data_IF_722760568072
#
_entry.id   IF_722760568072
#
_cell.length_a   1.000
_cell.length_b   1.000
_cell.length_c   1.000
_cell.angle_alpha   90.00
_cell.angle_beta   90.00
_cell.angle_gamma   90.00
#
_symmetry.space_group_name_H-M   'P 1'
#
loop_
_entity.id
_entity.type
_entity.pdbx_description
1 polymer ?
#
# COMPACT_ATOMS: atom_id res chain seq x y z
N UNK A 1 3.97 -2.21 -34.35
CA UNK A 1 4.22 -1.47 -33.05
C UNK A 1 4.52 -2.24 -31.75
N UNK A 2 5.68 -2.07 -31.49
CA UNK A 2 6.69 -1.99 -30.33
C UNK A 2 5.42 -2.40 -29.25
N UNK A 3 5.57 -2.88 -28.33
CA UNK A 3 5.25 -3.24 -26.83
C UNK A 3 5.84 -3.11 -25.46
N UNK A 4 5.50 -2.35 -24.97
CA UNK A 4 6.04 -2.47 -23.46
C UNK A 4 5.79 -3.39 -22.11
N UNK A 5 5.81 -4.73 -22.07
CA UNK A 5 4.89 -5.29 -21.40
C UNK A 5 5.41 -5.01 -20.12
N UNK A 6 4.52 -4.64 -19.13
CA UNK A 6 4.78 -4.93 -17.51
C UNK A 6 3.88 -6.18 -16.95
N UNK A 7 4.99 -6.99 -16.47
CA UNK A 7 4.26 -8.34 -16.29
C UNK A 7 4.92 -9.39 -15.19
N UNK A 8 3.69 -9.33 -14.16
CA UNK A 8 3.92 -9.86 -12.66
C UNK A 8 4.21 -11.12 -12.85
N UNK A 9 5.09 -11.55 -11.88
CA UNK A 9 5.56 -12.61 -11.32
C UNK A 9 5.24 -13.14 -10.24
N UNK A 10 5.28 -14.57 -10.06
CA UNK A 10 4.94 -14.90 -8.85
C UNK A 10 5.73 -14.31 -7.70
N UNK A 11 5.04 -14.18 -6.40
CA UNK A 11 5.64 -13.80 -4.70
C UNK A 11 6.30 -15.05 -3.98
N UNK A 12 6.13 -16.16 -4.82
CA UNK A 12 7.38 -17.46 -3.85
C UNK A 12 6.29 -18.95 -4.14
N UNK A 13 5.64 -18.80 -5.62
CA UNK A 13 4.93 -20.06 -5.21
C UNK A 13 5.01 -20.23 -7.04
N UNK A 14 5.73 -20.71 -7.93
CA UNK A 14 5.72 -20.34 -9.22
C UNK A 14 4.23 -20.47 -10.00
N UNK A 15 3.67 -21.71 -9.53
CA UNK A 15 2.48 -22.09 -10.08
C UNK A 15 1.37 -21.06 -10.14
N UNK A 16 1.66 -19.81 -9.30
CA UNK A 16 1.03 -18.26 -9.46
C UNK A 16 0.96 -17.14 -10.83
N UNK A 17 2.01 -17.69 -10.96
CA UNK A 17 1.82 -17.11 -12.38
C UNK A 17 0.87 -17.27 -13.41
N UNK A 18 0.42 -16.29 -14.19
CA UNK A 18 -0.17 -16.57 -15.32
C UNK A 18 -0.22 -17.30 -16.59
N UNK A 19 -0.48 -17.89 -17.29
CA UNK A 19 -0.77 -18.05 -18.63
C UNK A 19 -0.13 -17.75 -19.56
N UNK A 20 -1.22 -16.26 -19.40
CA UNK A 20 -0.42 -15.07 -20.25
C UNK A 20 1.04 -14.45 -20.17
N UNK A 21 1.47 -14.40 -18.71
CA UNK A 21 2.66 -14.25 -18.05
C UNK A 21 3.73 -14.79 -19.00
N UNK A 22 3.34 -15.88 -19.00
CA UNK A 22 4.15 -16.89 -19.71
C UNK A 22 4.77 -16.91 -21.08
N UNK A 23 3.54 -17.10 -21.82
CA UNK A 23 3.20 -16.62 -23.27
C UNK A 23 3.60 -15.38 -23.47
N UNK A 24 3.45 -14.07 -22.99
CA UNK A 24 4.21 -12.86 -23.54
C UNK A 24 5.65 -12.90 -23.05
N UNK A 25 6.21 -13.52 -22.10
CA UNK A 25 7.59 -14.02 -21.48
C UNK A 25 8.42 -14.59 -22.84
N UNK A 26 7.49 -15.45 -23.18
CA UNK A 26 8.40 -16.45 -24.52
C UNK A 26 8.26 -15.33 -26.03
N UNK A 27 7.34 -14.79 -26.01
CA UNK A 27 7.73 -13.76 -27.43
C UNK A 27 7.86 -12.65 -27.48
N UNK A 28 8.74 -12.19 -26.49
CA UNK A 28 8.80 -10.64 -26.78
C UNK A 28 10.48 -10.78 -26.89
N UNK A 29 11.28 -9.73 -27.43
CA UNK A 29 12.47 -9.92 -28.04
C UNK A 29 13.47 -9.97 -26.49
N UNK A 30 13.04 -9.14 -25.75
CA UNK A 30 13.78 -9.18 -24.42
C UNK A 30 13.04 -8.84 -23.17
N UNK A 31 13.73 -9.42 -22.14
CA UNK A 31 13.34 -9.58 -20.52
C UNK A 31 13.87 -8.34 -19.69
N UNK A 32 13.77 -7.44 -19.48
CA UNK A 32 14.58 -6.38 -18.16
C UNK A 32 13.88 -6.79 -16.79
N UNK A 33 14.72 -6.77 -16.00
CA UNK A 33 14.71 -7.83 -14.77
C UNK A 33 15.31 -6.85 -13.85
N UNK A 34 15.23 -6.99 -12.58
CA UNK A 34 16.33 -6.45 -11.61
C UNK A 34 17.37 -7.66 -11.55
N UNK A 35 17.12 -8.54 -10.69
CA UNK A 35 17.89 -9.30 -10.62
C UNK A 35 18.16 -10.76 -11.70
N UNK A 36 19.17 -10.82 -12.48
CA UNK A 36 19.01 -11.72 -14.08
C UNK A 36 19.04 -13.12 -12.96
N UNK A 37 19.66 -13.48 -12.15
CA UNK A 37 19.85 -14.91 -11.88
C UNK A 37 18.16 -15.35 -11.05
N UNK A 38 17.51 -14.19 -10.29
CA UNK A 38 16.16 -14.71 -10.07
C UNK A 38 15.57 -14.90 -11.05
N UNK A 39 14.99 -13.91 -12.00
CA UNK A 39 14.13 -14.23 -13.18
C UNK A 39 14.82 -15.21 -13.91
N UNK A 40 16.12 -15.75 -14.34
CA UNK A 40 16.78 -16.77 -14.99
C UNK A 40 16.13 -18.34 -14.15
N UNK A 41 15.56 -18.27 -13.13
CA UNK A 41 15.19 -19.63 -12.42
C UNK A 41 13.75 -19.61 -12.61
N UNK A 42 12.97 -18.49 -12.97
CA UNK A 42 11.51 -18.25 -13.12
C UNK A 42 11.52 -18.89 -14.61
N UNK A 43 12.52 -18.16 -15.86
CA UNK A 43 12.73 -18.54 -16.97
C UNK A 43 12.75 -20.12 -17.32
N UNK A 44 13.82 -20.57 -16.48
CA UNK A 44 14.63 -21.85 -16.68
C UNK A 44 12.94 -22.83 -15.99
N UNK A 45 11.83 -22.52 -15.25
CA UNK A 45 11.28 -23.61 -15.34
C UNK A 45 9.78 -23.30 -16.04
N UNK A 46 9.47 -22.47 -16.74
CA UNK A 46 8.58 -22.25 -17.73
C UNK A 46 9.19 -22.54 -19.12
N UNK A 47 10.95 -22.91 -19.67
CA UNK A 47 11.20 -22.55 -21.03
C UNK A 47 11.27 -21.41 -21.64
N UNK A 48 11.45 -20.48 -21.10
CA UNK A 48 11.62 -19.38 -21.55
C UNK A 48 12.77 -19.02 -21.90
N UNK A 49 12.60 -19.02 -22.89
CA UNK A 49 14.27 -18.96 -23.80
C UNK A 49 14.91 -16.89 -23.91
N UNK A 50 13.93 -16.29 -23.74
CA UNK A 50 14.23 -14.51 -24.38
C UNK A 50 15.31 -14.08 -23.13
N UNK A 51 16.24 -13.52 -24.23
CA UNK A 51 17.17 -12.84 -23.57
C UNK A 51 16.99 -11.82 -22.32
N UNK A 52 17.60 -11.83 -20.93
CA UNK A 52 17.66 -11.36 -19.70
C UNK A 52 18.33 -10.28 -20.16
N UNK A 53 18.22 -9.02 -19.47
CA UNK A 53 18.57 -7.43 -19.63
C UNK A 53 18.46 -7.32 -18.15
N UNK A 54 19.36 -6.83 -17.08
CA UNK A 54 19.19 -6.05 -15.54
C UNK A 54 18.82 -4.61 -16.18
N UNK A 55 17.46 -3.78 -14.89
CA UNK A 55 17.39 -3.08 -15.08
C UNK A 55 16.72 -2.89 -13.52
N UNK A 56 17.62 -2.15 -12.76
CA UNK A 56 17.73 -1.85 -11.76
C UNK A 56 17.76 -0.23 -11.20
N UNK A 57 17.46 0.37 -9.78
CA UNK A 57 17.70 1.29 -9.16
C UNK A 57 19.32 2.18 -9.47
N UNK A 58 19.88 1.40 -9.77
CA UNK A 58 21.34 2.23 -10.04
C UNK A 58 21.76 2.28 -11.36
N UNK A 59 21.09 1.43 -12.33
CA UNK A 59 21.36 1.58 -13.73
C UNK A 59 20.06 2.09 -14.52
N UNK A 60 19.41 2.20 -14.23
CA UNK A 60 18.09 2.71 -14.50
C UNK A 60 17.68 3.58 -15.54
N UNK A 61 18.48 4.99 -15.22
CA UNK A 61 18.58 6.07 -16.54
C UNK A 61 19.20 5.53 -17.90
N UNK A 62 20.00 4.70 -17.91
CA UNK A 62 21.14 4.43 -18.83
C UNK A 62 20.36 3.42 -19.61
N UNK A 63 19.36 2.12 -18.66
CA UNK A 63 18.86 1.24 -19.00
C UNK A 63 17.64 1.86 -20.27
N UNK A 64 16.68 2.68 -19.11
CA UNK A 64 15.93 3.31 -19.35
C UNK A 64 16.14 3.95 -21.43
N UNK A 65 16.54 4.64 -21.23
CA UNK A 65 17.28 5.18 -22.89
C UNK A 65 17.89 3.99 -23.46
N UNK A 66 18.22 2.80 -23.61
CA UNK A 66 18.33 1.51 -24.12
C UNK A 66 17.53 1.21 -24.63
N UNK A 67 16.74 0.86 -23.66
CA UNK A 67 15.23 -0.15 -23.64
C UNK A 67 14.41 0.75 -24.94
N UNK A 68 13.79 2.14 -24.66
CA UNK A 68 13.72 2.85 -25.68
C UNK A 68 14.12 2.81 -26.78
N UNK A 69 15.22 2.61 -27.32
CA UNK A 69 15.92 2.36 -28.55
C UNK A 69 15.52 1.18 -28.95
N UNK A 70 15.10 0.10 -28.28
CA UNK A 70 14.65 -1.23 -28.90
C UNK A 70 13.35 -1.21 -28.91
N UNK A 71 12.51 -0.60 -28.11
CA UNK A 71 11.30 -0.25 -28.43
C UNK A 71 11.01 0.50 -29.69
N UNK A 72 11.80 1.76 -30.03
CA UNK A 72 11.54 2.32 -31.13
C UNK A 72 12.03 1.74 -32.36
N UNK A 73 13.10 0.92 -32.55
CA UNK A 73 13.24 -0.45 -33.24
C UNK A 73 12.59 -1.69 -33.98
N UNK A 74 11.51 -1.24 -32.69
CA UNK A 74 10.26 -2.53 -33.42
C UNK A 74 10.36 -3.89 -32.64
N UNK A 75 11.22 -3.81 -31.65
CA UNK A 75 11.21 -4.89 -30.65
C UNK A 75 10.63 -4.37 -29.41
N UNK A 76 10.04 -6.00 -28.84
CA UNK A 76 8.75 -6.24 -28.10
C UNK A 76 10.01 -6.30 -26.99
N UNK A 77 9.44 -5.68 -25.58
CA UNK A 77 9.92 -5.62 -24.52
C UNK A 77 9.14 -6.19 -23.20
N UNK A 78 9.35 -7.13 -22.33
CA UNK A 78 8.81 -7.30 -21.27
C UNK A 78 9.55 -6.83 -19.71
N UNK A 79 9.00 -6.14 -18.92
CA UNK A 79 9.44 -5.72 -17.11
C UNK A 79 8.98 -6.08 -16.75
N UNK A 80 9.93 -7.41 -16.11
CA UNK A 80 9.83 -7.76 -14.78
C UNK A 80 10.30 -7.43 -13.65
N UNK A 81 10.02 -7.69 -12.14
CA UNK A 81 10.27 -7.70 -10.95
C UNK A 81 10.63 -8.70 -10.27
N UNK A 82 11.62 -9.12 -9.51
CA UNK A 82 12.05 -10.01 -8.74
C UNK A 82 10.88 -10.82 -8.01
N UNK A 83 9.79 -9.94 -7.96
CA UNK A 83 8.70 -10.83 -6.93
C UNK A 83 7.54 -9.95 -7.38
N UNK A 84 6.44 -10.59 -7.75
CA UNK A 84 5.29 -9.38 -7.94
C UNK A 84 5.41 -8.71 -8.85
N UNK A 85 4.64 -7.12 -8.95
CA UNK A 85 3.72 -6.38 -9.90
C UNK A 85 5.10 -5.24 -10.36
N UNK A 86 5.75 -4.90 -11.01
CA UNK A 86 6.54 -4.36 -11.52
C UNK A 86 6.29 -2.85 -10.70
N UNK A 87 7.35 -1.91 -10.81
CA UNK A 87 7.04 -0.42 -10.26
C UNK A 87 6.17 -0.36 -9.18
N UNK A 88 5.89 -1.48 -8.28
CA UNK A 88 5.25 -1.66 -7.07
C UNK A 88 6.01 -1.71 -5.89
N UNK A 89 6.93 -0.77 -5.36
CA UNK A 89 8.11 -0.96 -4.57
C UNK A 89 9.53 -1.27 -5.44
N UNK A 90 9.28 -1.34 -6.52
CA UNK A 90 10.44 -1.88 -7.36
C UNK A 90 10.79 -1.11 -9.00
N UNK A 91 11.76 -1.23 -9.03
CA UNK A 91 12.07 -0.07 -10.74
C UNK A 91 11.09 -0.04 -11.70
N UNK A 92 11.03 1.23 -11.70
CA UNK A 92 10.29 1.11 -13.66
C UNK A 92 9.55 2.22 -13.93
N UNK A 93 9.30 3.26 -12.92
CA UNK A 93 8.46 4.34 -12.99
C UNK A 93 9.08 4.87 -14.11
N UNK A 94 10.64 5.47 -14.58
CA UNK A 94 10.62 6.10 -15.51
C UNK A 94 10.65 5.89 -16.76
N UNK A 95 10.84 4.20 -16.45
CA UNK A 95 10.89 3.36 -17.95
C UNK A 95 9.38 3.59 -18.88
N UNK A 96 8.39 3.06 -18.06
CA UNK A 96 6.90 3.70 -18.10
C UNK A 96 6.48 4.85 -18.64
N UNK A 97 7.40 5.93 -18.21
CA UNK A 97 7.13 7.46 -18.30
C UNK A 97 7.77 7.72 -19.60
N UNK A 98 9.19 7.80 -20.29
CA UNK A 98 9.83 7.59 -21.22
C UNK A 98 8.89 6.47 -22.08
N UNK A 99 8.28 5.61 -22.06
CA UNK A 99 7.94 4.57 -23.05
C UNK A 99 6.79 5.51 -23.52
N UNK A 100 5.93 6.39 -22.62
CA UNK A 100 4.62 6.95 -22.74
C UNK A 100 5.12 8.29 -23.30
N UNK A 101 6.34 8.69 -23.31
CA UNK A 101 6.49 10.30 -23.82
C UNK A 101 6.67 9.90 -25.64
N UNK A 102 7.80 8.38 -25.62
CA UNK A 102 7.74 7.88 -27.19
C UNK A 102 6.53 7.44 -28.13
N UNK A 103 5.33 7.78 -27.50
CA UNK A 103 3.90 6.87 -28.06
C UNK A 103 4.67 5.56 -28.46
N UNK A 104 4.57 4.97 -27.46
CA UNK A 104 5.12 3.42 -27.56
C UNK A 104 3.82 2.78 -26.21
N UNK A 105 3.29 1.82 -26.95
CA UNK A 105 2.17 1.15 -26.65
C UNK A 105 3.01 0.24 -25.34
N UNK A 106 2.29 0.67 -24.25
CA UNK A 106 2.38 0.09 -22.84
C UNK A 106 1.53 -1.24 -22.08
N UNK A 107 1.02 -2.43 -22.49
CA UNK A 107 0.25 -3.17 -21.97
C UNK A 107 0.72 -3.74 -20.09
N UNK A 108 0.19 -4.11 -19.33
CA UNK A 108 -0.03 -4.96 -18.44
C UNK A 108 -0.81 -6.25 -18.41
N UNK A 109 -0.16 -7.13 -17.80
CA UNK A 109 -0.29 -8.24 -17.66
C UNK A 109 -0.07 -8.71 -15.76
N UNK A 110 -1.33 -8.53 -15.43
CA UNK A 110 -1.54 -9.21 -14.23
C UNK A 110 -1.37 -10.24 -13.63
N UNK A 111 -0.62 -10.40 -12.27
CA UNK A 111 0.19 -11.26 -10.94
C UNK A 111 -0.07 -10.97 -9.88
N UNK A 112 0.61 -11.60 -8.97
CA UNK A 112 0.49 -11.78 -7.93
C UNK A 112 0.75 -10.30 -7.15
N UNK A 113 0.41 -10.02 -6.22
CA UNK A 113 0.63 -9.12 -5.30
C UNK A 113 0.23 -9.31 -3.66
N UNK A 114 1.16 -8.98 -2.91
CA UNK A 114 1.66 -9.79 -1.38
C UNK A 114 0.63 -8.95 -0.54
N UNK A 115 0.51 -7.91 -0.89
CA UNK A 115 -0.02 -6.94 -0.13
C UNK A 115 -1.85 -6.85 -0.16
N UNK A 116 -2.30 -7.23 -1.32
CA UNK A 116 -3.62 -7.97 -1.53
C UNK A 116 -4.16 -8.86 -1.14
N UNK A 117 -2.67 -9.96 -1.54
CA UNK A 117 -3.00 -11.29 -1.36
C UNK A 117 -3.37 -11.55 0.69
N UNK A 118 -2.25 -10.81 1.56
CA UNK A 118 -2.18 -10.42 2.20
C UNK A 118 -3.88 -9.93 2.97
N UNK A 119 -4.57 -8.53 2.47
CA UNK A 119 -5.27 -8.22 2.99
C UNK A 119 -6.57 -9.00 2.61
N UNK A 120 -6.85 -9.77 1.53
CA UNK A 120 -7.83 -10.96 1.28
C UNK A 120 -8.04 -11.57 2.25
N UNK A 121 -7.16 -11.63 2.61
CA UNK A 121 -7.33 -13.24 4.09
C UNK A 121 -6.74 -12.53 5.32
N UNK A 122 -6.80 -11.40 5.72
CA UNK A 122 -6.95 -11.05 6.99
C UNK A 122 -7.78 -10.97 7.69
N UNK A 123 -9.26 -10.51 7.05
CA UNK A 123 -10.30 -10.45 7.73
C UNK A 123 -10.35 -9.27 8.05
N UNK A 124 -9.51 -7.87 7.90
CA UNK A 124 -9.10 -6.59 8.02
C UNK A 124 -10.29 -5.81 7.24
N UNK A 125 -11.01 -4.72 6.97
CA UNK A 125 -12.09 -4.01 5.76
C UNK A 125 -10.90 -4.02 4.72
N UNK A 126 -11.49 -4.60 3.48
CA UNK A 126 -10.97 -4.07 2.55
C UNK A 126 -11.52 -3.25 1.78
N UNK A 127 -12.20 -2.20 1.65
CA UNK A 127 -12.99 -1.73 0.88
C UNK A 127 -11.80 0.26 0.41
N UNK A 128 -11.60 0.27 1.42
CA UNK A 128 -10.43 1.58 1.41
C UNK A 128 -9.73 0.50 1.89
N UNK A 129 -8.18 1.02 1.14
CA UNK A 129 -6.90 0.61 1.47
C UNK A 129 -5.87 1.50 1.24
N UNK A 130 -4.57 2.10 1.95
CA UNK A 130 -3.64 2.58 1.30
C UNK A 130 -2.42 1.82 1.59
N UNK A 131 -1.66 1.74 0.36
CA UNK A 131 -0.18 1.11 0.76
C UNK A 131 0.72 2.23 0.71
N UNK A 132 1.34 1.30 1.49
CA UNK A 132 2.12 2.63 2.10
C UNK A 132 3.86 2.19 1.59
N UNK A 133 3.80 0.50 0.82
CA UNK A 133 5.25 0.28 0.74
C UNK A 133 6.34 0.28 1.92
N UNK A 134 7.42 -0.07 2.07
CA UNK A 134 8.32 0.02 2.97
C UNK A 134 7.99 1.97 3.68
N UNK A 135 8.24 1.31 5.50
CA UNK A 135 8.50 2.20 5.90
C UNK A 135 9.78 2.86 5.93
N UNK A 136 10.11 4.50 6.64
CA UNK A 136 11.31 4.86 6.60
C UNK A 136 12.21 3.88 7.69
N UNK A 137 13.22 4.18 7.70
CA UNK A 137 14.10 3.22 8.38
C UNK A 137 14.27 3.85 9.78
N UNK A 138 14.33 5.49 9.80
CA UNK A 138 14.44 5.70 11.21
C UNK A 138 13.19 6.00 12.22
N UNK A 139 13.28 5.83 13.38
CA UNK A 139 12.29 5.69 14.17
C UNK A 139 11.78 6.68 14.33
N UNK A 140 11.82 8.51 14.45
CA UNK A 140 11.29 9.31 14.21
C UNK A 140 10.43 9.52 12.98
N UNK A 141 11.01 9.57 11.63
CA UNK A 141 10.20 9.18 10.30
C UNK A 141 9.16 8.03 10.33
N UNK A 142 9.47 7.19 10.40
CA UNK A 142 8.74 5.80 11.01
C UNK A 142 7.16 6.50 11.14
N UNK A 143 7.51 6.99 12.69
CA UNK A 143 6.46 7.23 14.12
C UNK A 143 5.85 8.27 13.04
N UNK A 144 6.33 9.51 12.69
CA UNK A 144 5.95 10.56 12.34
C UNK A 144 4.72 10.09 11.18
N UNK A 145 4.94 9.13 9.87
CA UNK A 145 3.84 8.85 8.54
C UNK A 145 2.95 7.74 9.67
N UNK A 146 3.53 6.71 10.53
CA UNK A 146 2.49 6.00 11.31
C UNK A 146 1.52 6.95 11.95
N UNK A 147 1.88 8.13 12.80
CA UNK A 147 1.23 8.93 13.38
C UNK A 147 0.41 9.68 12.38
N UNK A 148 0.48 10.38 11.25
CA UNK A 148 -0.16 10.84 10.23
C UNK A 148 -1.69 9.98 9.66
N UNK A 149 -1.19 8.15 9.24
CA UNK A 149 -1.74 7.54 8.57
C UNK A 149 -2.76 6.88 9.30
N UNK A 150 -2.42 6.67 10.44
CA UNK A 150 -3.34 5.65 11.29
C UNK A 150 -4.84 6.68 11.55
N UNK A 151 -4.93 7.45 11.64
CA UNK A 151 -6.27 8.65 12.04
C UNK A 151 -7.22 8.60 10.15
N UNK A 152 -6.59 7.99 9.50
CA UNK A 152 -7.38 7.48 8.36
C UNK A 152 -8.06 6.16 8.46
N UNK A 153 -9.89 6.16 7.94
CA UNK A 153 -10.24 5.17 7.79
C UNK A 153 -10.19 3.73 7.03
N UNK A 154 -9.26 4.20 6.37
CA UNK A 154 -8.33 3.15 5.28
C UNK A 154 -7.05 1.84 5.98
N UNK A 155 -7.33 0.99 5.75
CA UNK A 155 -6.46 -0.19 6.25
C UNK A 155 -4.91 0.18 5.51
N UNK A 156 -4.02 -0.08 6.03
CA UNK A 156 -2.68 0.47 5.73
C UNK A 156 -2.10 -0.98 5.40
N UNK A 157 -1.24 -1.12 4.37
CA UNK A 157 -0.80 -1.99 3.81
C UNK A 157 0.99 -1.74 3.78
N UNK A 158 1.49 -2.47 4.54
CA UNK A 158 2.95 -2.25 4.61
C UNK A 158 3.76 -3.41 4.25
N UNK A 159 4.89 -3.46 3.78
CA UNK A 159 6.02 -3.86 3.41
C UNK A 159 6.89 -4.33 4.20
N UNK A 160 7.62 -5.38 5.31
CA UNK A 160 8.48 -5.60 6.31
C UNK A 160 9.32 -6.41 6.05
N UNK A 161 11.00 -6.48 6.70
CA UNK A 161 11.40 -6.76 6.46
C UNK A 161 11.89 -8.02 8.12
N UNK A 162 12.02 -9.21 8.26
CA UNK A 162 11.62 -10.10 9.45
C UNK A 162 12.61 -9.00 10.41
N UNK A 163 13.79 -8.64 10.36
CA UNK A 163 14.74 -7.96 11.03
C UNK A 163 13.60 -6.50 12.04
N UNK A 164 12.88 -5.81 11.43
CA UNK A 164 11.82 -5.08 11.78
C UNK A 164 10.71 -5.04 12.17
N UNK A 165 10.17 -5.61 11.75
CA UNK A 165 8.59 -5.67 12.41
C UNK A 165 8.75 -5.93 14.01
N UNK A 166 9.11 -6.45 14.13
CA UNK A 166 9.11 -6.52 15.92
C UNK A 166 9.17 -4.33 16.43
N UNK A 167 10.14 -3.92 15.60
CA UNK A 167 10.43 -1.99 15.97
C UNK A 167 9.37 -1.64 15.49
N UNK A 168 8.36 -1.96 14.06
CA UNK A 168 7.34 -1.51 13.47
C UNK A 168 5.71 -1.94 14.48
N UNK A 169 5.74 -3.08 14.85
CA UNK A 169 4.69 -3.45 16.00
C UNK A 169 4.87 -2.45 17.33
N UNK A 170 5.95 -1.92 17.40
CA UNK A 170 6.25 -1.03 19.16
C UNK A 170 6.13 -0.11 18.55
N UNK A 171 5.98 0.57 17.23
CA UNK A 171 5.62 1.78 16.88
C UNK A 171 4.62 2.39 16.80
N UNK A 172 3.80 0.91 16.32
CA UNK A 172 2.06 1.18 16.06
C UNK A 172 1.54 1.08 17.54
N UNK A 173 2.15 0.05 18.66
CA UNK A 173 1.31 0.05 19.90
C UNK A 173 1.54 1.33 20.68
N UNK A 174 2.42 2.39 20.27
CA UNK A 174 2.35 3.24 20.86
C UNK A 174 1.19 4.46 20.65
N UNK A 175 1.42 4.24 19.72
CA UNK A 175 0.10 4.92 19.16
C UNK A 175 -1.30 4.59 19.59
N UNK A 176 -0.98 2.98 19.29
CA UNK A 176 -2.46 2.70 19.73
C UNK A 176 -2.15 0.90 20.13
N UNK A 177 -2.37 0.78 21.27
CA UNK A 177 -2.28 -0.44 21.93
C UNK A 177 -3.07 -1.49 21.12
N UNK A 178 -4.54 -1.16 21.06
CA UNK A 178 -5.52 -2.07 20.79
C UNK A 178 -5.61 -1.88 19.26
N UNK A 179 -4.94 -1.63 18.62
CA UNK A 179 -5.19 -1.45 16.91
C UNK A 179 -5.31 -3.20 16.90
N UNK A 180 -6.22 -3.28 15.55
CA UNK A 180 -6.28 -4.51 15.01
C UNK A 180 -4.95 -4.62 13.84
N UNK A 181 -4.26 -5.57 13.87
CA UNK A 181 -3.34 -5.88 12.85
C UNK A 181 -2.96 -7.20 12.20
N UNK A 182 -2.95 -7.37 11.18
CA UNK A 182 -2.95 -8.80 10.50
C UNK A 182 -1.39 -8.91 9.87
N UNK A 183 -0.71 -10.12 10.37
CA UNK A 183 0.90 -10.36 9.77
C UNK A 183 0.68 -11.32 8.99
N UNK A 184 1.09 -11.03 7.63
CA UNK A 184 0.75 -11.94 6.37
C UNK A 184 2.62 -12.28 6.43
N UNK A 185 2.82 -13.59 6.41
CA UNK A 185 4.15 -14.18 6.02
C UNK A 185 4.53 -14.91 5.23
N UNK A 186 5.40 -15.26 4.76
CA UNK A 186 5.82 -16.08 3.46
C UNK A 186 4.46 -16.26 2.46
N UNK A 187 3.53 -15.22 2.07
CA UNK A 187 2.66 -15.93 1.54
C UNK A 187 2.76 -16.47 0.12
N UNK A 188 2.42 -17.71 0.04
CA UNK A 188 1.92 -18.71 -1.15
C UNK A 188 2.93 -19.33 -1.06
N UNK A 189 3.97 -19.59 0.05
CA UNK A 189 5.20 -20.40 -0.01
C UNK A 189 4.55 -21.12 1.32
N UNK A 190 5.50 -22.59 1.32
CA UNK A 190 5.21 -23.27 2.26
C UNK A 190 4.66 -23.06 3.73
N UNK A 191 5.57 -22.27 4.67
CA UNK A 191 5.75 -21.80 5.60
C UNK A 191 4.70 -20.54 5.75
N UNK A 192 3.86 -20.58 4.90
CA UNK A 192 2.55 -18.76 4.48
C UNK A 192 1.56 -18.76 6.33
N UNK A 193 1.50 -18.07 6.67
CA UNK A 193 1.21 -17.62 7.84
C UNK A 193 0.00 -16.62 7.69
N UNK A 194 -1.12 -16.05 8.10
CA UNK A 194 -1.57 -15.03 8.08
C UNK A 194 -2.40 -15.20 9.76
N UNK A 195 -1.77 -14.21 10.72
CA UNK A 195 -2.48 -13.92 11.96
C UNK A 195 -2.66 -12.18 12.20
N UNK A 196 -4.33 -12.48 12.69
CA UNK A 196 -4.99 -11.46 12.98
C UNK A 196 -5.31 -10.76 14.47
N UNK A 197 -4.86 -10.15 15.27
CA UNK A 197 -5.08 -9.63 16.46
C UNK A 197 -5.04 -8.28 16.84
N UNK A 198 -4.94 -7.87 17.92
CA UNK A 198 -4.31 -6.80 18.85
C UNK A 198 -2.79 -6.46 18.40
N UNK A 199 -2.17 -5.54 18.29
CA UNK A 199 -1.10 -5.01 17.84
C UNK A 199 0.19 -5.71 19.18
N UNK A 200 -0.88 -5.62 20.39
CA UNK A 200 0.01 -6.05 22.05
C UNK A 200 -0.06 -7.54 21.70
N UNK A 201 -1.19 -8.21 21.55
CA UNK A 201 -1.34 -9.97 21.30
C UNK A 201 -0.35 -10.12 20.47
N UNK A 202 -0.17 -9.62 19.07
CA UNK A 202 1.44 -10.06 18.13
C UNK A 202 2.37 -9.49 18.26
N UNK A 203 2.41 -8.78 19.63
CA UNK A 203 3.98 -8.78 19.97
C UNK A 203 4.19 -9.67 21.06
N UNK A 204 3.20 -10.19 21.31
CA UNK A 204 3.48 -11.81 22.81
C UNK A 204 3.51 -12.24 21.88
N UNK A 205 2.46 -13.14 20.10
CA UNK A 205 2.77 -14.28 19.33
C UNK A 205 4.18 -14.55 19.07
N UNK A 206 4.98 -13.56 18.81
CA UNK A 206 6.16 -12.94 18.18
C UNK A 206 7.14 -13.36 19.64
N UNK A 207 7.09 -13.47 20.25
CA UNK A 207 8.00 -13.58 21.92
C UNK A 207 7.70 -15.12 22.15
N UNK A 208 7.11 -15.58 21.76
CA UNK A 208 6.39 -17.05 22.37
C UNK A 208 7.23 -17.67 21.27
N UNK A 209 7.18 -17.07 19.95
CA UNK A 209 7.88 -18.03 19.01
C UNK A 209 6.78 -18.37 17.99
N UNK A 210 5.69 -18.33 18.05
CA UNK A 210 4.27 -19.04 17.33
C UNK A 210 4.28 -17.92 16.00
N UNK A 211 5.24 -16.80 16.09
CA UNK A 211 5.31 -16.21 14.94
C UNK A 211 6.59 -15.97 14.63
N UNK A 212 7.54 -16.78 14.18
CA UNK A 212 8.99 -16.93 13.53
C UNK A 212 9.65 -15.27 12.82
N UNK A 213 10.57 -14.59 13.01
CA UNK A 213 10.69 -13.73 12.18
C UNK A 213 11.62 -14.07 11.65
N UNK A 214 10.88 -15.03 9.90
CA UNK A 214 11.76 -15.15 9.07
C UNK A 214 11.21 -15.20 8.03
N UNK A 215 11.54 -15.10 6.64
CA UNK A 215 11.02 -14.35 5.39
C UNK A 215 10.74 -13.01 5.37
N UNK A 216 9.39 -12.83 4.89
CA UNK A 216 8.98 -12.04 3.81
C UNK A 216 7.72 -11.86 4.82
N UNK A 217 7.55 -10.14 5.08
CA UNK A 217 6.23 -9.76 6.01
C UNK A 217 5.64 -9.00 5.00
N UNK A 218 4.21 -9.08 4.94
CA UNK A 218 3.13 -7.98 5.01
C UNK A 218 2.70 -7.51 6.61
N UNK A 219 2.57 -6.04 6.59
CA UNK A 219 1.90 -5.75 7.85
C UNK A 219 -0.01 -4.89 7.67
N UNK A 220 -0.85 -5.61 7.82
CA UNK A 220 -1.52 -4.68 7.90
C UNK A 220 -2.39 -3.56 8.86
N UNK A 221 -2.79 -2.97 8.89
CA UNK A 221 -2.72 -2.12 9.99
C UNK A 221 -4.70 -1.61 9.70
N UNK A 222 -5.51 -2.02 10.91
CA UNK A 222 -6.91 -1.55 10.83
C UNK A 222 -6.89 -0.40 10.62
N UNK A 223 -8.07 0.20 9.44
CA UNK A 223 -8.17 1.78 9.88
C UNK A 223 -8.72 2.75 11.12
N UNK A 224 -8.75 3.63 11.27
CA UNK A 224 -9.29 3.99 12.65
C UNK A 224 -10.83 3.85 12.58
N UNK A 225 -11.44 3.07 13.56
CA UNK A 225 -12.63 2.86 13.12
C UNK A 225 -13.43 4.99 13.31
N UNK A 226 -14.22 5.13 12.50
CA UNK A 226 -14.97 6.11 12.47
C UNK A 226 -15.75 5.96 14.01
N UNK A 227 -14.75 7.50 14.66
CA UNK A 227 -15.66 7.65 15.74
C UNK A 227 -17.28 7.55 15.50
N UNK A 228 -18.11 6.32 15.52
CA UNK A 228 -19.12 6.25 15.75
C UNK A 228 -19.83 6.43 17.52
N UNK A 229 -18.46 7.14 18.33
CA UNK A 229 -19.22 7.63 19.41
C UNK A 229 -20.38 8.83 18.66
N UNK A 230 -21.45 8.15 18.81
CA UNK A 230 -22.75 9.14 18.78
C UNK A 230 -22.78 10.25 19.83
N UNK A 231 -21.98 11.15 19.02
CA UNK A 231 -21.64 12.74 19.81
C UNK A 231 -22.92 13.26 19.89
N UNK A 232 -22.94 13.69 21.67
CA UNK A 232 -23.93 14.13 22.33
C UNK A 232 -25.02 15.14 21.70
N UNK A 233 -24.25 15.90 20.49
CA UNK A 233 -24.81 16.44 19.62
C UNK A 233 -26.07 16.18 18.20
N UNK A 234 -25.44 14.46 17.94
CA UNK A 234 -25.53 14.29 16.66
C UNK A 234 -27.23 14.49 16.14
N UNK A 235 -28.20 14.06 17.21
CA UNK A 235 -29.78 13.99 17.59
C UNK A 235 -29.92 15.77 17.42
N UNK A 236 -29.20 16.85 17.52
CA UNK A 236 -29.40 17.94 17.85
C UNK A 236 -29.24 18.56 16.39
N UNK A 237 -29.79 19.71 16.07
CA UNK A 237 -30.18 20.59 14.83
C UNK A 237 -28.95 21.67 15.24
N UNK A 238 -28.17 21.97 14.37
CA UNK A 238 -26.62 22.81 14.23
C UNK A 238 -27.60 24.25 15.35
N UNK A 239 -28.44 24.91 15.01
CA UNK A 239 -29.59 25.95 15.76
C UNK A 239 -29.54 24.93 17.61
N UNK A 240 -30.23 24.22 17.86
CA UNK A 240 -29.82 23.93 19.43
C UNK A 240 -28.55 23.55 19.55
N UNK A 241 -27.90 22.72 19.11
CA UNK A 241 -26.35 23.04 19.42
C UNK A 241 -25.36 24.33 19.85
N UNK A 242 -25.53 25.33 18.68
CA UNK A 242 -25.29 26.58 19.16
C UNK A 242 -25.93 27.14 20.60
N UNK A 243 -26.98 27.18 20.50
CA UNK A 243 -28.40 27.21 21.70
C UNK A 243 -27.79 26.53 22.97
N UNK A 244 -27.66 25.15 23.19
CA UNK A 244 -26.81 24.38 24.06
C UNK A 244 -25.94 25.17 24.73
N UNK A 245 -24.62 25.59 24.08
CA UNK A 245 -23.58 26.20 24.82
C UNK A 245 -23.74 27.57 24.90
N UNK A 246 -25.10 28.60 24.45
CA UNK A 246 -25.14 29.60 25.07
C UNK A 246 -25.83 29.70 26.59
N UNK A 247 -26.71 28.56 26.82
CA UNK A 247 -27.81 28.10 27.65
C UNK A 247 -26.57 27.80 29.07
N UNK A 248 -25.81 26.25 28.76
CA UNK A 248 -25.73 25.77 29.34
C UNK A 248 -24.21 26.39 29.78
N UNK A 249 -23.19 27.07 28.85
CA UNK A 249 -22.12 27.57 29.23
C UNK A 249 -21.87 28.70 29.48
N UNK A 250 -22.86 29.62 29.17
CA UNK A 250 -23.02 30.90 28.88
C UNK A 250 -21.84 31.38 27.77
N UNK A 251 -21.80 31.13 26.60
CA UNK A 251 -20.41 31.33 25.87
C UNK A 251 -22.08 32.55 25.08
N UNK A 252 -20.92 33.47 24.63
CA UNK A 252 -21.40 34.83 24.04
C UNK A 252 -21.84 33.66 21.99
N UNK A 253 -22.98 34.59 21.33
CA UNK A 253 -22.92 33.52 20.21
C UNK A 253 -21.99 33.38 19.37
N UNK A 254 -21.33 34.65 19.05
CA UNK A 254 -20.06 34.38 18.10
C UNK A 254 -19.27 33.16 18.26
N UNK A 255 -18.73 33.17 20.04
CA UNK A 255 -17.88 31.70 20.41
C UNK A 255 -18.99 30.72 20.39
N UNK A 256 -19.98 30.56 20.90
CA UNK A 256 -21.12 28.77 20.50
C UNK A 256 -20.73 28.69 19.16
N UNK A 257 -21.05 29.71 17.91
CA UNK A 257 -20.71 29.30 16.31
C UNK A 257 -19.58 28.84 16.18
N UNK A 258 -18.69 29.29 16.71
CA UNK A 258 -17.41 28.71 16.57
C UNK A 258 -16.84 27.54 16.80
N UNK A 259 -17.30 27.40 18.45
CA UNK A 259 -17.34 25.66 18.88
C UNK A 259 -18.24 24.79 18.09
N UNK A 260 -19.66 25.44 17.97
CA UNK A 260 -20.07 24.41 17.08
C UNK A 260 -19.30 23.70 15.72
N UNK A 261 -18.76 25.03 14.58
CA UNK A 261 -18.13 25.05 14.03
C UNK A 261 -16.99 23.52 14.15
N UNK A 262 -16.67 24.20 14.77
CA UNK A 262 -15.09 23.17 15.34
C UNK A 262 -15.42 21.48 15.56
N UNK A 263 -16.48 21.38 16.16
CA UNK A 263 -17.12 19.88 16.90
C UNK A 263 -17.70 19.38 15.64
N UNK A 264 -18.55 19.99 14.55
CA UNK A 264 -19.15 19.52 13.63
C UNK A 264 -18.28 19.67 12.40
N UNK A 265 -17.45 20.18 12.16
CA UNK A 265 -16.40 20.00 11.12
C UNK A 265 -16.85 20.55 10.25
N UNK A 266 -17.49 22.01 10.12
CA UNK A 266 -18.27 22.78 9.46
C UNK A 266 -17.45 23.83 9.33
N UNK A 267 -17.38 24.82 8.58
CA UNK A 267 -17.01 25.88 7.98
C UNK A 267 -17.53 27.30 9.15
N UNK A 268 -16.92 27.97 10.32
CA UNK A 268 -17.80 28.75 11.22
C UNK A 268 -18.78 29.85 10.44
N UNK A 269 -18.60 30.46 8.94
CA UNK A 269 -19.86 31.17 8.34
C UNK A 269 -20.80 30.14 8.00
N UNK A 270 -20.80 28.87 7.56
CA UNK A 270 -21.54 27.83 7.15
C UNK A 270 -22.58 27.84 8.96
N UNK A 271 -22.06 27.72 9.85
CA UNK A 271 -22.57 27.70 10.86
C UNK A 271 -23.31 28.87 11.40
N UNK A 272 -22.83 30.16 11.27
CA UNK A 272 -23.23 31.46 11.46
C UNK A 272 -24.45 31.55 10.43
N UNK A 273 -24.51 31.17 8.82
CA UNK A 273 -25.76 31.53 8.54
C UNK A 273 -26.97 30.60 8.62
N UNK A 274 -26.71 29.67 8.47
CA UNK A 274 -27.84 28.92 9.24
C UNK A 274 -28.19 29.17 10.63
N UNK A 275 -27.29 29.33 11.95
CA UNK A 275 -28.26 30.13 13.04
C UNK A 275 -29.00 31.48 12.91
N UNK A 276 -28.28 32.27 12.13
CA UNK A 276 -29.21 33.89 11.35
C UNK A 276 -30.00 33.59 10.47
N UNK A 277 -30.21 32.82 9.63
CA UNK A 277 -31.40 32.48 8.88
C UNK A 277 -30.69 33.18 7.37
N UNK A 278 -29.85 33.33 6.82
CA UNK A 278 -28.81 33.82 5.91
C UNK A 278 -29.01 33.01 4.94
N UNK A 279 -29.16 33.53 3.65
CA UNK A 279 -29.79 32.96 2.56
C UNK A 279 -28.49 33.21 1.88
#
# INVERSE_FOLDING_TARGET
MAVLYLVGTPIGNLADITYRAVDILKRVDMIACEDTRVTSKLCNHYDIPTPLKSYHEHNKDRQTAFIIEQLELGLDVALVSDAGLPLISDPGYELVVAARDANIKVETVPGPNAGLTALMASGLPSYVYTFLGFLPRKEKEKSAVLEQRMHENSTLIIYESPHRVTDTLKTIAKIDATRQVSLGRELTKKFEQIVTDDVTQLQALIQQGDVPLKGEFVILIEGAKANNEISWFDDLSINEHVDHYIQTSQMKPKQAIKKVAEERQLKTNEVYNIYHQIN
#
